data_IF_967633942198
#
_entry.id   IF_967633942198
#
_cell.length_a   1.000
_cell.length_b   1.000
_cell.length_c   1.000
_cell.angle_alpha   90.00
_cell.angle_beta   90.00
_cell.angle_gamma   90.00
#
_symmetry.space_group_name_H-M   'P 1'
#
loop_
_entity.id
_entity.type
_entity.pdbx_description
1 polymer ?
#
# COMPACT_ATOMS: atom_id res chain seq x y z
N UNK A 1 -29.79 0.12 -10.21
CA UNK A 1 -28.56 0.39 -10.67
C UNK A 1 -28.12 2.25 -10.72
N UNK A 2 -27.68 2.68 -9.52
CA UNK A 2 -27.14 4.10 -9.35
C UNK A 2 -25.97 4.52 -10.92
N UNK A 3 -26.50 5.23 -11.48
CA UNK A 3 -25.70 5.31 -12.76
C UNK A 3 -24.24 5.84 -11.96
N UNK A 4 -23.49 5.19 -12.24
CA UNK A 4 -21.60 5.83 -12.05
C UNK A 4 -21.48 5.07 -10.39
N UNK A 5 -22.25 4.65 -9.78
CA UNK A 5 -20.91 4.07 -8.21
C UNK A 5 -19.48 3.53 -8.62
N UNK A 6 -19.23 4.58 -8.10
CA UNK A 6 -17.69 5.04 -7.80
C UNK A 6 -16.84 4.47 -7.03
N UNK A 7 -17.32 3.72 -5.69
CA UNK A 7 -16.93 3.14 -4.91
C UNK A 7 -16.20 1.99 -5.27
N UNK A 8 -16.28 1.23 -6.38
CA UNK A 8 -15.68 0.49 -7.00
C UNK A 8 -14.89 0.34 -7.85
N UNK A 9 -14.22 1.81 -8.30
CA UNK A 9 -13.12 2.25 -8.92
C UNK A 9 -13.66 2.39 -10.20
N UNK A 10 -12.44 2.64 -11.50
CA UNK A 10 -12.94 2.65 -13.20
C UNK A 10 -11.63 1.70 -13.39
N UNK A 11 -11.97 1.10 -14.85
CA UNK A 11 -10.60 0.72 -15.45
C UNK A 11 -9.36 1.53 -15.00
N UNK A 12 -8.15 1.18 -14.80
CA UNK A 12 -7.02 1.62 -15.22
C UNK A 12 -6.34 2.42 -16.26
N UNK A 13 -6.47 3.56 -16.79
CA UNK A 13 -5.82 3.73 -17.71
C UNK A 13 -4.66 3.24 -18.29
N UNK A 14 -3.45 2.52 -17.36
CA UNK A 14 -2.29 1.99 -17.92
C UNK A 14 -1.82 1.47 -17.19
N UNK A 15 -1.50 -0.12 -17.68
CA UNK A 15 -1.20 -1.37 -17.37
C UNK A 15 -0.35 -2.19 -18.27
N UNK A 16 0.52 -2.36 -17.54
CA UNK A 16 0.89 -2.78 -16.09
C UNK A 16 1.01 -1.30 -15.21
N UNK A 17 1.03 -0.65 -14.11
CA UNK A 17 1.03 0.14 -13.41
C UNK A 17 2.72 0.84 -13.44
N UNK A 18 2.80 1.98 -13.39
CA UNK A 18 3.81 2.57 -13.01
C UNK A 18 3.98 3.00 -12.01
N UNK A 19 5.44 2.22 -11.35
CA UNK A 19 5.82 2.42 -9.26
C UNK A 19 6.24 3.41 -9.37
N UNK A 20 6.64 4.27 -10.12
CA UNK A 20 7.70 5.86 -10.17
C UNK A 20 7.05 6.50 -9.06
N UNK A 21 6.19 6.60 -8.81
CA UNK A 21 5.38 7.36 -8.19
C UNK A 21 5.70 7.07 -6.70
N UNK A 22 5.82 6.02 -6.19
CA UNK A 22 6.06 5.03 -5.05
C UNK A 22 7.60 5.63 -4.62
N UNK A 23 8.60 6.05 -5.26
CA UNK A 23 9.78 5.75 -5.15
C UNK A 23 10.25 7.21 -3.93
N UNK A 24 9.62 8.27 -4.26
CA UNK A 24 9.93 9.52 -3.18
C UNK A 24 9.53 8.59 -2.13
N UNK A 25 8.66 7.88 -1.94
CA UNK A 25 8.07 7.61 -0.48
C UNK A 25 8.86 6.63 0.09
N UNK A 26 9.31 5.61 -0.72
CA UNK A 26 10.05 4.61 -0.56
C UNK A 26 11.84 4.87 -0.41
N UNK A 27 12.07 6.00 -0.77
CA UNK A 27 13.59 6.54 -0.88
C UNK A 27 13.46 7.63 1.03
N UNK A 28 12.31 8.09 0.74
CA UNK A 28 12.19 8.50 2.70
C UNK A 28 12.46 7.89 3.57
N UNK A 29 11.50 6.86 3.53
CA UNK A 29 11.61 5.58 4.66
C UNK A 29 13.06 5.08 4.88
N UNK A 30 13.64 4.87 3.47
CA UNK A 30 14.70 4.30 3.38
C UNK A 30 15.70 5.07 3.93
N UNK A 31 15.79 6.39 3.50
CA UNK A 31 16.85 7.98 4.33
C UNK A 31 17.28 7.71 5.98
N UNK A 32 15.59 7.61 5.95
CA UNK A 32 15.62 8.16 7.63
C UNK A 32 15.38 6.77 8.76
N UNK A 33 15.84 5.82 7.57
CA UNK A 33 16.14 4.42 8.46
C UNK A 33 14.74 4.22 9.23
N UNK A 34 13.36 4.55 8.45
CA UNK A 34 12.50 3.98 9.19
C UNK A 34 11.82 2.88 8.92
N UNK A 35 11.55 2.22 10.40
CA UNK A 35 10.74 0.99 10.00
C UNK A 35 9.29 0.72 9.26
N UNK A 36 9.21 -0.17 8.75
CA UNK A 36 7.81 -0.32 7.93
C UNK A 36 7.58 -1.96 7.82
N UNK A 37 6.08 -1.77 7.90
CA UNK A 37 5.45 -2.84 7.65
C UNK A 37 4.59 -3.45 6.32
N UNK A 38 5.47 -3.97 5.17
CA UNK A 38 5.07 -4.09 4.26
C UNK A 38 4.56 -5.39 4.43
N UNK A 39 3.11 -5.51 3.59
CA UNK A 39 1.87 -6.33 3.41
C UNK A 39 1.87 -7.16 1.73
N UNK A 40 1.91 -8.03 1.85
CA UNK A 40 1.83 -8.71 0.26
C UNK A 40 0.16 -8.65 -0.03
N UNK A 41 0.00 -9.03 -1.39
CA UNK A 41 -1.27 -9.46 -1.79
C UNK A 41 -2.08 -10.21 -1.34
N UNK A 42 -1.37 -11.43 -0.67
CA UNK A 42 -1.62 -12.62 -0.11
C UNK A 42 -1.54 -12.44 1.66
N UNK A 43 -1.62 -10.97 1.85
CA UNK A 43 -1.94 -10.77 3.51
C UNK A 43 -0.83 -11.62 4.28
N UNK A 44 0.66 -11.68 3.62
CA UNK A 44 1.86 -12.07 4.07
C UNK A 44 2.57 -10.28 4.28
N UNK A 45 3.24 -10.56 5.82
CA UNK A 45 4.20 -9.23 6.32
C UNK A 45 5.11 -9.31 6.53
N UNK A 46 5.96 -8.38 6.18
CA UNK A 46 7.34 -8.02 6.28
C UNK A 46 7.47 -6.94 7.66
N UNK A 47 8.19 -6.80 8.47
CA UNK A 47 7.94 -5.49 9.55
C UNK A 47 9.77 -6.03 10.29
N UNK A 48 9.96 -4.53 8.74
CA UNK A 48 11.95 -4.07 8.72
C UNK A 48 12.00 -3.20 8.64
N UNK A 49 13.21 -3.23 7.54
CA UNK A 49 13.80 -1.55 6.67
C UNK A 49 13.72 -1.68 5.51
N UNK A 50 13.57 -0.89 4.67
CA UNK A 50 13.91 -0.65 3.22
C UNK A 50 15.71 -1.08 3.29
N UNK A 51 15.89 -1.29 2.89
CA UNK A 51 17.85 -1.45 2.86
C UNK A 51 18.01 -1.30 1.37
N UNK A 52 17.26 -1.31 0.44
CA UNK A 52 17.45 -0.51 -0.96
C UNK A 52 16.29 -0.42 -1.87
N UNK A 53 15.97 0.07 -2.71
CA UNK A 53 14.95 0.07 -3.42
C UNK A 53 15.81 0.23 -5.27
N UNK A 54 15.35 -0.94 -6.33
CA UNK A 54 15.47 -0.82 -7.64
C UNK A 54 14.38 -0.39 -8.58
N UNK A 55 14.22 1.45 -8.25
CA UNK A 55 13.26 1.56 -9.49
C UNK A 55 13.25 0.56 -10.61
N UNK A 56 13.94 1.09 -11.65
CA UNK A 56 14.11 -0.41 -13.02
C UNK A 56 13.42 -1.63 -12.78
N UNK A 57 13.38 -2.10 -11.68
CA UNK A 57 13.56 -3.92 -11.55
C UNK A 57 12.14 -3.77 -10.41
N UNK A 58 11.15 -2.20 -10.22
CA UNK A 58 10.06 -2.73 -9.56
C UNK A 58 10.14 -3.15 -8.36
N UNK A 59 11.33 -3.09 -7.81
CA UNK A 59 11.86 -3.90 -6.90
C UNK A 59 12.17 -3.33 -5.10
N UNK A 60 11.56 -3.56 -3.74
CA UNK A 60 12.31 -3.12 -2.58
C UNK A 60 13.40 -4.27 -2.35
N UNK A 61 14.59 -4.24 -0.75
CA UNK A 61 14.73 -5.12 -1.06
C UNK A 61 14.91 -4.84 0.79
N UNK A 62 14.01 -5.76 1.71
CA UNK A 62 13.50 -5.78 2.96
C UNK A 62 15.03 -5.99 3.80
N UNK A 63 14.96 -5.64 4.24
CA UNK A 63 16.10 -6.48 6.14
C UNK A 63 15.31 -5.90 7.42
N UNK A 64 16.32 -6.75 8.39
CA UNK A 64 16.16 -6.55 9.51
C UNK A 64 16.44 -5.26 10.56
N UNK A 65 17.53 -4.86 9.72
CA UNK A 65 18.55 -3.58 9.84
C UNK A 65 18.57 -2.68 8.98
N UNK A 66 18.33 -1.44 8.94
CA UNK A 66 18.42 -0.18 8.17
C UNK A 66 19.87 -0.58 7.44
N UNK A 67 19.87 -0.50 5.80
CA UNK A 67 20.49 -0.70 4.92
C UNK A 67 21.14 -2.19 5.34
N UNK A 68 20.99 -3.05 5.77
CA UNK A 68 21.45 -4.39 5.94
C UNK A 68 21.64 -4.88 4.83
N UNK A 69 22.68 -6.35 4.99
CA UNK A 69 23.28 -7.41 4.17
C UNK A 69 22.16 -8.46 3.47
N UNK A 70 21.89 -8.71 5.20
CA UNK A 70 20.75 -9.71 5.14
C UNK A 70 19.18 -9.32 4.02
N UNK A 71 18.79 -9.68 2.67
CA UNK A 71 17.97 -8.70 2.36
C UNK A 71 16.59 -9.94 1.78
N UNK A 72 15.47 -9.82 1.74
CA UNK A 72 14.34 -10.49 1.46
C UNK A 72 13.96 -9.41 0.59
N UNK A 73 13.64 -9.90 -1.07
CA UNK A 73 13.43 -8.96 -2.30
C UNK A 73 12.35 -8.80 -1.83
N UNK A 74 10.79 -8.20 -2.16
CA UNK A 74 9.97 -7.69 -2.60
C UNK A 74 9.22 -7.19 -3.66
N UNK A 75 8.68 -7.47 -4.76
CA UNK A 75 8.24 -7.30 -5.61
C UNK A 75 7.16 -6.49 -5.41
N UNK A 76 7.39 -5.06 -6.30
CA UNK A 76 6.30 -4.25 -6.06
C UNK A 76 5.10 -4.35 -6.57
N UNK A 77 4.90 -4.99 -7.54
CA UNK A 77 3.62 -6.13 -8.13
C UNK A 77 2.95 -6.64 -7.08
N UNK A 78 3.72 -7.40 -6.02
CA UNK A 78 3.14 -8.21 -5.32
C UNK A 78 2.89 -7.61 -4.13
N UNK A 79 3.30 -6.05 -3.65
CA UNK A 79 2.68 -5.20 -2.63
C UNK A 79 1.59 -4.95 -2.50
N UNK A 80 0.79 -4.75 -1.53
CA UNK A 80 -0.48 -4.31 -1.24
C UNK A 80 -0.93 -3.16 -0.39
N UNK A 81 0.31 -2.72 0.70
CA UNK A 81 0.51 -2.10 1.92
C UNK A 81 1.64 -1.79 2.11
N UNK A 82 1.99 -0.33 1.60
CA UNK A 82 3.82 0.11 2.97
C UNK A 82 3.23 0.66 3.61
N UNK A 83 3.51 0.72 4.94
CA UNK A 83 2.93 1.27 6.04
C UNK A 83 4.79 2.03 6.81
N UNK A 84 4.39 2.95 7.53
CA UNK A 84 5.16 3.83 8.22
C UNK A 84 5.29 2.75 9.45
N UNK A 85 6.19 2.96 10.56
CA UNK A 85 5.80 2.57 11.62
C UNK A 85 6.49 3.14 12.38
N UNK A 86 5.99 3.63 14.03
CA UNK A 86 6.29 4.82 14.74
C UNK A 86 6.23 4.29 16.20
N UNK A 87 7.20 4.10 16.96
CA UNK A 87 7.30 3.95 18.17
C UNK A 87 7.67 2.78 18.90
N UNK A 88 6.46 1.66 19.67
CA UNK A 88 6.32 0.45 19.75
C UNK A 88 6.64 -0.75 18.91
N UNK A 89 5.77 0.02 17.95
CA UNK A 89 5.07 -0.87 16.68
C UNK A 89 6.92 -1.22 16.00
N UNK A 90 7.72 -0.97 15.99
CA UNK A 90 8.66 -0.72 15.17
C UNK A 90 9.76 -2.25 15.96
N UNK A 91 9.46 -2.34 17.11
CA UNK A 91 10.31 -3.72 18.02
C UNK A 91 9.82 -5.30 17.71
N UNK A 92 8.72 -5.56 16.71
CA UNK A 92 8.44 -6.61 16.41
C UNK A 92 8.86 -7.10 14.79
N UNK A 93 10.10 -6.83 14.79
CA UNK A 93 10.57 -6.99 13.60
C UNK A 93 10.57 -8.24 12.87
N UNK A 94 10.09 -8.86 11.55
CA UNK A 94 9.99 -9.83 10.88
C UNK A 94 10.10 -10.07 10.13
N UNK A 95 10.83 -11.03 9.32
CA UNK A 95 11.03 -11.48 7.63
C UNK A 95 10.82 -12.98 7.97
N UNK A 96 10.01 -13.01 6.27
CA UNK A 96 9.92 -13.92 5.84
C UNK A 96 10.44 -14.66 4.59
N UNK A 97 10.27 -15.75 3.72
CA UNK A 97 11.05 -16.16 2.62
C UNK A 97 10.17 -15.24 1.53
N UNK A 98 11.07 -14.86 0.56
CA UNK A 98 10.49 -14.03 -0.74
C UNK A 98 9.27 -14.63 -1.49
N UNK A 99 9.83 -16.28 -1.51
CA UNK A 99 9.17 -16.73 -2.46
C UNK A 99 7.51 -16.63 -1.96
N UNK A 100 7.71 -17.09 -0.86
CA UNK A 100 5.89 -16.40 0.51
C UNK A 100 5.35 -15.87 0.28
N UNK A 101 6.46 -14.13 0.56
CA UNK A 101 5.82 -12.89 0.15
C UNK A 101 5.39 -12.23 -1.32
N UNK A 102 5.84 -12.81 -2.09
CA UNK A 102 5.73 -12.42 -3.59
C UNK A 102 4.70 -13.32 -4.42
N UNK A 103 4.65 -14.52 -3.27
CA UNK A 103 2.93 -15.54 -4.36
C UNK A 103 2.13 -14.68 -4.42
N UNK A 104 1.98 -14.52 -5.50
CA UNK A 104 1.08 -13.72 -6.38
C UNK A 104 -0.47 -15.07 -6.48
N UNK A 105 -1.43 -14.65 -5.68
CA UNK A 105 -2.50 -15.31 -4.71
C UNK A 105 -4.10 -14.68 -5.50
N UNK A 106 -3.89 -13.41 -5.71
CA UNK A 106 -5.01 -12.88 -6.58
C UNK A 106 -4.59 -12.18 -7.78
N UNK A 107 -5.49 -12.30 -8.82
CA UNK A 107 -5.75 -11.22 -10.08
C UNK A 107 -5.52 -9.83 -9.22
N UNK A 108 -4.72 -8.67 -9.96
CA UNK A 108 -5.11 -7.68 -9.56
C UNK A 108 -6.00 -7.27 -9.95
N UNK A 109 -6.75 -5.98 -9.44
CA UNK A 109 -7.85 -5.10 -9.62
C UNK A 109 -8.17 -4.57 -11.42
N UNK A 110 -6.62 -4.03 -11.19
CA UNK A 110 -6.59 -2.93 -12.92
C UNK A 110 -7.91 -1.98 -12.49
N UNK A 111 -8.16 -1.28 -11.05
CA UNK A 111 -9.21 -0.34 -11.08
C UNK A 111 -8.16 0.90 -10.81
N UNK A 112 -8.25 1.89 -10.72
CA UNK A 112 -8.37 3.23 -10.21
C UNK A 112 -9.29 3.78 -9.47
N UNK A 113 -9.18 4.18 -8.31
CA UNK A 113 -10.27 4.64 -7.54
C UNK A 113 -9.78 6.09 -7.01
N UNK A 114 -9.05 6.96 -7.79
CA UNK A 114 -9.14 8.58 -7.83
C UNK A 114 -10.50 9.77 -7.54
N UNK A 115 -11.35 8.86 -8.17
CA UNK A 115 -12.63 9.34 -8.08
C UNK A 115 -13.35 9.61 -6.20
N UNK A 116 -13.13 8.45 -6.03
CA UNK A 116 -13.80 8.21 -4.58
C UNK A 116 -12.86 8.78 -3.60
N UNK A 117 -11.59 8.42 -3.55
CA UNK A 117 -10.28 9.14 -2.67
C UNK A 117 -10.26 10.70 -2.53
N UNK A 118 -10.42 11.08 -4.19
CA UNK A 118 -10.86 12.98 -4.07
C UNK A 118 -11.36 13.02 -3.87
N UNK A 119 -12.78 12.67 -3.71
CA UNK A 119 -13.92 13.18 -3.10
C UNK A 119 -13.84 13.29 -1.54
N UNK A 120 -13.78 11.80 -1.24
CA UNK A 120 -13.14 11.95 0.50
C UNK A 120 -12.25 13.44 0.86
N UNK A 121 -11.49 13.24 0.84
CA UNK A 121 -10.35 14.10 0.55
C UNK A 121 -11.09 15.44 0.61
N UNK A 122 -11.15 15.94 -0.44
CA UNK A 122 -11.81 17.08 -0.27
C UNK A 122 -13.25 17.54 0.93
N UNK A 123 -13.80 16.72 0.83
CA UNK A 123 -14.91 16.62 2.05
C UNK A 123 -14.62 16.43 3.36
N UNK A 124 -13.24 16.25 3.69
CA UNK A 124 -12.25 15.89 4.75
C UNK A 124 -12.86 14.67 5.76
N UNK A 125 -14.00 13.88 4.50
CA UNK A 125 -14.09 12.62 5.81
C UNK A 125 -13.18 11.19 5.25
N UNK A 126 -13.43 10.47 6.41
CA UNK A 126 -12.21 9.32 6.27
C UNK A 126 -12.79 8.33 4.81
N UNK A 127 -12.02 7.61 5.06
CA UNK A 127 -12.18 6.07 3.75
C UNK A 127 -12.22 5.02 4.36
N UNK A 128 -12.89 4.02 3.96
CA UNK A 128 -12.87 2.61 4.13
C UNK A 128 -12.52 1.74 2.81
N UNK A 129 -11.15 0.89 3.31
CA UNK A 129 -10.42 0.64 1.66
C UNK A 129 -11.03 -0.96 2.08
N UNK A 130 -11.45 -1.62 1.01
CA UNK A 130 -11.33 -3.12 1.38
C UNK A 130 -10.42 -3.59 0.56
N UNK A 131 -9.47 -4.52 0.79
CA UNK A 131 -8.43 -5.16 0.17
C UNK A 131 -9.52 -6.46 -0.77
N UNK A 132 -8.83 -7.23 -1.76
CA UNK A 132 -9.05 -8.35 -1.86
C UNK A 132 -8.76 -9.70 -1.31
N UNK A 133 -7.98 -9.54 -0.25
CA UNK A 133 -7.74 -10.39 0.66
C UNK A 133 -8.54 -10.53 1.70
N UNK A 134 -9.98 -9.31 1.55
CA UNK A 134 -11.01 -9.52 2.54
C UNK A 134 -10.75 -8.15 4.20
N UNK A 135 -9.09 -7.76 4.00
CA UNK A 135 -8.70 -7.10 5.26
C UNK A 135 -9.85 -5.52 4.94
N UNK A 136 -9.76 -4.85 5.73
CA UNK A 136 -10.31 -3.63 5.54
C UNK A 136 -9.82 -2.47 6.53
N UNK A 137 -9.50 -1.62 5.75
CA UNK A 137 -8.30 -0.71 6.50
C UNK A 137 -9.37 0.56 6.08
N UNK A 138 -9.32 1.56 7.59
CA UNK A 138 -9.53 2.85 7.76
C UNK A 138 -8.83 3.97 8.20
N UNK A 139 -8.78 5.29 7.45
CA UNK A 139 -8.23 6.28 7.67
C UNK A 139 -8.81 7.46 7.25
N UNK A 140 -7.60 8.63 7.18
CA UNK A 140 -7.89 9.81 6.07
C UNK A 140 -6.79 9.25 5.28
N UNK A 141 -7.58 10.20 3.57
CA UNK A 141 -6.38 10.17 3.13
C UNK A 141 -5.96 11.61 2.83
N UNK A 142 -4.63 10.93 2.43
CA UNK A 142 -3.42 11.99 2.30
C UNK A 142 -2.93 12.52 1.11
N UNK A 143 -3.81 12.12 0.13
CA UNK A 143 -3.71 12.39 -1.32
C UNK A 143 -3.54 10.77 -2.37
N UNK A 144 -3.28 10.95 -3.66
CA UNK A 144 -3.88 9.79 -4.27
C UNK A 144 -3.18 10.07 -5.95
N UNK A 145 -2.60 8.57 -6.72
CA UNK A 145 -1.88 8.71 -7.69
C UNK A 145 -2.61 7.61 -7.99
N UNK A 146 -1.76 7.80 -9.63
CA UNK A 146 -2.40 6.40 -10.39
C UNK A 146 -1.70 5.13 -9.77
N UNK A 147 -1.13 5.02 -8.73
CA UNK A 147 -1.21 3.23 -8.33
C UNK A 147 -1.49 3.45 -7.17
N UNK A 148 -1.66 4.28 -6.25
CA UNK A 148 -1.77 3.88 -4.45
C UNK A 148 -2.62 5.28 -4.32
N UNK A 149 -3.28 5.06 -2.83
CA UNK A 149 -3.55 6.36 -2.09
C UNK A 149 -2.53 6.38 -0.72
N UNK A 150 -2.53 7.56 -0.81
CA UNK A 150 -2.07 7.79 1.04
C UNK A 150 -3.22 8.12 1.79
N UNK A 151 -2.56 6.78 3.06
CA UNK A 151 -3.73 6.55 4.26
C UNK A 151 -2.69 7.21 5.46
N UNK A 152 -3.71 8.19 6.56
CA UNK A 152 -3.34 8.62 7.70
C UNK A 152 -3.94 7.31 8.23
N UNK A 153 -3.63 6.92 9.33
CA UNK A 153 -4.49 5.67 10.09
C UNK A 153 -4.84 6.54 11.44
N UNK A 154 -5.39 6.08 12.45
CA UNK A 154 -5.96 6.19 13.27
C UNK A 154 -5.17 6.52 14.74
N UNK A 155 -3.95 5.80 14.33
CA UNK A 155 -2.31 5.80 15.26
C UNK A 155 -1.68 7.05 14.72
N UNK A 156 -1.98 7.43 13.21
CA UNK A 156 -1.39 8.59 12.96
C UNK A 156 0.04 8.00 11.48
N UNK A 157 0.54 6.46 11.77
CA UNK A 157 0.92 6.17 11.15
C UNK A 157 0.77 6.46 9.70
N UNK A 158 1.43 6.90 8.36
CA UNK A 158 1.47 7.54 7.19
C UNK A 158 1.44 5.89 6.06
N UNK A 159 0.68 4.79 5.77
CA UNK A 159 0.27 4.05 4.51
C UNK A 159 0.00 4.61 3.27
N UNK A 160 0.53 3.66 2.25
CA UNK A 160 0.88 3.67 0.95
C UNK A 160 -0.17 2.40 0.62
N UNK A 161 -1.55 2.19 -0.18
CA UNK A 161 -2.56 1.43 -0.32
C UNK A 161 -2.42 1.24 -1.79
N UNK A 162 -1.53 0.05 -2.40
CA UNK A 162 -1.64 -0.08 -3.64
C UNK A 162 -3.01 -0.41 -4.50
N UNK A 163 -3.57 0.00 -5.74
CA UNK A 163 -4.53 -0.24 -6.20
C UNK A 163 -5.07 -1.52 -6.68
N UNK A 164 -3.48 -2.20 -7.03
CA UNK A 164 -3.95 -3.20 -7.58
C UNK A 164 -5.08 -4.57 -7.16
N UNK A 165 -4.69 -3.75 -5.09
CA UNK A 165 -5.30 -5.12 -4.27
C UNK A 165 -5.98 -4.99 -3.59
N UNK A 166 -6.72 -3.77 -3.93
CA UNK A 166 -8.25 -3.19 -3.75
C UNK A 166 -9.57 -3.44 -4.30
N UNK A 167 -10.13 -3.68 -3.74
CA UNK A 167 -11.74 -4.17 -4.41
C UNK A 167 -12.68 -3.36 -4.28
N UNK A 168 -12.76 -2.09 -3.41
CA UNK A 168 -13.80 -1.19 -3.14
C UNK A 168 -13.16 -0.23 -2.31
N UNK A 169 -13.68 1.30 -2.40
CA UNK A 169 -13.17 2.22 -1.36
C UNK A 169 -14.57 2.79 -1.06
N UNK A 170 -15.22 3.31 -0.13
CA UNK A 170 -16.15 3.84 0.78
C UNK A 170 -15.85 4.97 1.39
N UNK A 171 -16.87 6.02 1.54
CA UNK A 171 -16.65 6.91 2.72
C UNK A 171 -16.35 6.19 3.57
N UNK A 172 -16.13 6.66 5.25
CA UNK A 172 -16.15 5.96 6.25
C UNK A 172 -17.18 5.98 6.94
N UNK A 173 -18.46 6.84 6.51
CA UNK A 173 -20.17 7.27 6.87
C UNK A 173 -20.92 6.57 6.16
N UNK A 174 -20.34 5.83 5.19
CA UNK A 174 -21.19 4.91 3.92
C UNK A 174 -21.98 4.12 4.78
N UNK A 175 -23.06 3.72 4.82
CA UNK A 175 -24.26 2.70 5.70
C UNK A 175 -24.34 2.18 4.35
N UNK A 176 -24.38 0.86 4.19
CA UNK A 176 -25.00 -0.20 3.07
C UNK A 176 -26.13 -0.12 2.81
#
# INVERSE_FOLDING_TARGET
>A
MAVNDISYGREAEIWPRDYSMLARRVQFLRFNDIPVRLVSNNARIIIGYIAKFNPRGNLILASDKPKGNKRIEVKLESLAILEELSGNDAFNLSLMPTDEFNLQQYTPSRRDYFSICNKCYKQGVGIKIYMKYGQVLTGKTTGVNACQVGVRTSNGNHMQVMFDWVSRITSSDYAE
#
